data_IF_734365011440
#
_entry.id   IF_734365011440
#
_cell.length_a   1.000
_cell.length_b   1.000
_cell.length_c   1.000
_cell.angle_alpha   90.00
_cell.angle_beta   90.00
_cell.angle_gamma   90.00
#
_symmetry.space_group_name_H-M   'P 1'
#
loop_
_entity.id
_entity.type
_entity.pdbx_description
1 polymer ?
#
# COMPACT_ATOMS: atom_id res chain seq x y z
N UNK A 1 1.49 -10.74 7.45
CA UNK A 1 1.04 -11.87 6.91
C UNK A 1 -0.77 -11.70 6.87
N UNK A 2 -1.08 -12.08 5.70
CA UNK A 2 -2.65 -11.82 4.85
C UNK A 2 -2.79 -10.92 4.16
N UNK A 3 -1.62 -10.50 4.24
CA UNK A 3 -1.57 -8.98 2.98
C UNK A 3 -1.50 -9.26 2.09
N UNK A 4 -1.50 -8.59 0.54
CA UNK A 4 -1.35 -8.82 -0.86
C UNK A 4 -0.57 -8.91 -1.23
N UNK A 5 0.42 -7.75 -0.54
CA UNK A 5 2.71 -8.42 -1.06
C UNK A 5 2.59 -9.83 -0.85
N UNK A 6 1.89 -10.19 0.23
CA UNK A 6 2.55 -11.43 0.49
C UNK A 6 2.09 -12.69 -0.20
N UNK A 7 0.63 -12.06 -1.12
CA UNK A 7 0.17 -13.66 -1.91
C UNK A 7 0.99 -13.08 -3.25
N UNK A 8 1.36 -11.98 -3.47
CA UNK A 8 2.52 -11.18 -4.76
C UNK A 8 3.88 -12.31 -4.50
N UNK A 9 4.63 -12.30 -3.40
CA UNK A 9 5.36 -12.38 -3.48
C UNK A 9 5.37 -14.17 -3.81
N UNK A 10 4.17 -14.93 -3.39
CA UNK A 10 4.31 -16.37 -3.56
C UNK A 10 4.07 -16.71 -4.67
N UNK A 11 3.71 -15.83 -5.62
CA UNK A 11 3.71 -16.45 -7.29
C UNK A 11 5.13 -15.70 -7.93
N UNK A 12 5.71 -15.47 -6.85
CA UNK A 12 7.04 -15.28 -8.01
C UNK A 12 8.40 -16.58 -7.61
N UNK A 13 8.32 -16.84 -8.99
CA UNK A 13 8.95 -18.33 -9.17
C UNK A 13 10.54 -18.27 -8.37
N UNK A 14 10.61 -19.87 -7.65
CA UNK A 14 11.62 -19.59 -6.84
C UNK A 14 12.08 -18.59 -6.26
N UNK A 15 11.25 -17.75 -5.67
CA UNK A 15 11.07 -17.16 -4.02
C UNK A 15 11.23 -18.17 -3.14
N UNK A 16 12.22 -17.73 -2.37
CA UNK A 16 11.75 -17.89 -0.71
C UNK A 16 10.92 -17.09 0.18
N UNK A 17 9.92 -17.27 0.37
CA UNK A 17 9.23 -16.49 0.54
C UNK A 17 9.18 -15.66 2.70
N UNK A 18 9.51 -14.90 3.15
CA UNK A 18 9.63 -14.62 4.70
C UNK A 18 8.44 -13.58 4.69
N UNK A 19 7.52 -14.24 5.52
CA UNK A 19 6.16 -13.38 6.21
C UNK A 19 6.70 -12.57 7.19
N UNK A 20 6.39 -10.77 7.88
CA UNK A 20 6.84 -10.58 8.83
C UNK A 20 5.74 -9.58 9.16
N UNK A 21 5.43 -9.07 10.27
CA UNK A 21 4.11 -8.96 10.84
C UNK A 21 4.15 -6.77 10.61
N UNK A 22 5.37 -6.46 10.97
CA UNK A 22 6.30 -4.96 11.08
C UNK A 22 6.75 -4.81 9.79
N UNK A 23 6.50 -4.09 9.49
CA UNK A 23 7.33 -2.72 8.20
C UNK A 23 8.86 -2.44 8.64
N UNK A 24 8.96 -1.90 9.50
CA UNK A 24 9.93 -1.67 9.96
C UNK A 24 11.04 -2.73 10.42
N UNK A 25 10.94 -3.63 10.60
CA UNK A 25 11.30 -5.09 11.11
C UNK A 25 11.79 -5.31 9.00
N UNK A 26 11.03 -5.37 8.85
CA UNK A 26 11.08 -6.31 7.36
C UNK A 26 11.73 -5.22 6.60
N UNK A 27 11.82 -3.68 6.79
CA UNK A 27 12.89 -2.94 6.12
C UNK A 27 14.37 -2.94 6.71
N UNK A 28 14.45 -3.62 7.77
CA UNK A 28 15.91 -4.04 8.66
C UNK A 28 16.18 -5.25 7.87
N UNK A 29 15.53 -6.19 7.84
CA UNK A 29 15.93 -7.31 7.42
C UNK A 29 16.79 -6.85 6.07
N UNK A 30 15.90 -6.09 5.19
CA UNK A 30 16.58 -6.20 3.92
C UNK A 30 17.67 -4.80 3.73
N UNK A 31 17.91 -4.24 4.82
CA UNK A 31 18.81 -2.97 5.26
C UNK A 31 20.33 -4.46 5.61
N UNK A 32 19.93 -5.59 6.69
CA UNK A 32 20.85 -6.23 7.08
C UNK A 32 21.42 -7.30 6.07
N UNK A 33 21.02 -7.66 5.03
CA UNK A 33 21.16 -8.27 4.26
C UNK A 33 20.23 -9.54 4.38
N UNK A 34 19.33 -9.80 5.16
CA UNK A 34 18.15 -10.83 5.26
C UNK A 34 17.50 -11.60 4.35
N UNK A 35 17.43 -11.06 3.53
CA UNK A 35 16.21 -10.77 2.19
C UNK A 35 16.93 -9.88 1.26
N UNK A 36 16.75 -10.54 0.21
CA UNK A 36 16.84 -9.54 -1.04
C UNK A 36 16.31 -8.47 -1.29
N UNK A 37 15.21 -8.68 -1.38
CA UNK A 37 13.73 -8.06 -1.82
C UNK A 37 13.17 -7.90 -0.81
N UNK A 38 12.10 -6.70 -0.70
CA UNK A 38 10.47 -6.58 0.22
C UNK A 38 9.66 -6.03 -0.78
N UNK A 39 8.23 -6.45 -0.50
CA UNK A 39 6.93 -6.29 -1.13
C UNK A 39 6.39 -5.31 -0.35
N UNK A 40 6.10 -4.08 -0.80
CA UNK A 40 5.36 -3.05 0.20
C UNK A 40 4.63 -2.06 -0.72
N UNK A 41 3.18 -1.70 0.17
CA UNK A 41 2.40 -0.68 -0.90
C UNK A 41 3.54 0.52 -1.53
N UNK A 42 2.73 1.10 -2.40
CA UNK A 42 3.58 2.00 -2.64
C UNK A 42 4.27 3.20 -2.39
N UNK A 43 3.27 4.29 -1.50
CA UNK A 43 3.27 5.18 -0.58
C UNK A 43 4.12 4.54 0.13
N UNK A 44 4.30 3.36 0.85
CA UNK A 44 5.46 3.23 1.87
C UNK A 44 6.65 3.07 1.03
N UNK A 45 6.41 1.99 0.50
CA UNK A 45 7.93 1.77 -0.39
C UNK A 45 8.83 3.46 -0.88
N UNK A 46 7.66 4.07 -1.29
CA UNK A 46 8.43 5.70 -1.71
C UNK A 46 8.88 6.17 -1.09
N UNK A 47 8.46 6.11 0.47
CA UNK A 47 9.01 7.18 1.44
C UNK A 47 10.26 6.40 1.97
N UNK A 48 10.60 5.08 2.25
CA UNK A 48 12.23 4.67 2.49
C UNK A 48 12.96 4.63 1.31
N UNK A 49 12.38 4.75 -0.18
CA UNK A 49 13.13 5.28 -1.41
C UNK A 49 13.60 6.78 -0.77
N UNK A 50 12.97 7.45 -0.43
CA UNK A 50 13.48 9.17 -0.66
C UNK A 50 13.90 9.51 0.87
N UNK A 51 13.75 8.65 2.01
CA UNK A 51 14.56 8.76 3.20
C UNK A 51 15.73 8.22 3.15
N UNK A 52 15.93 6.52 3.25
CA UNK A 52 16.57 5.80 3.48
C UNK A 52 17.01 5.10 3.06
N UNK A 53 17.60 5.76 1.48
CA UNK A 53 18.35 5.34 0.05
C UNK A 53 18.75 3.68 -0.17
N UNK A 54 16.77 3.39 -0.17
CA UNK A 54 16.43 2.19 -1.02
C UNK A 54 15.86 2.56 -2.18
N UNK A 55 16.75 1.49 -3.29
CA UNK A 55 15.71 1.50 -4.78
C UNK A 55 14.39 0.77 -4.64
N UNK A 56 13.69 1.22 -5.56
CA UNK A 56 12.41 0.76 -5.66
C UNK A 56 12.16 0.22 -7.46
N UNK A 57 11.51 -0.59 -8.02
CA UNK A 57 11.55 -1.31 -9.40
C UNK A 57 10.01 -0.69 -9.32
N UNK A 58 10.39 0.28 -10.72
CA UNK A 58 8.91 0.97 -10.85
C UNK A 58 8.62 0.29 -11.78
N UNK A 59 7.99 -0.81 -11.57
CA UNK A 59 7.01 -1.52 -11.89
C UNK A 59 5.79 -2.29 -10.57
N UNK A 60 4.19 -2.07 -10.88
CA UNK A 60 3.63 -2.38 -9.83
C UNK A 60 3.19 -3.92 -9.93
N UNK A 61 3.59 -4.62 -8.99
CA UNK A 61 3.51 -6.41 -9.39
C UNK A 61 1.56 -6.24 -8.98
N UNK A 62 0.93 -5.69 -8.50
CA UNK A 62 -0.75 -5.46 -8.57
C UNK A 62 -1.32 -3.73 -8.19
N UNK A 63 -2.33 -3.63 -8.95
CA UNK A 63 -3.12 -2.65 -8.69
C UNK A 63 -4.21 -2.89 -7.57
N UNK A 64 -4.49 -2.27 -6.66
CA UNK A 64 -5.14 -2.22 -5.75
C UNK A 64 -6.34 -0.86 -6.17
N UNK A 65 -7.61 -1.43 -5.41
CA UNK A 65 -8.50 -0.01 -5.33
C UNK A 65 -8.88 -0.03 -4.01
N UNK A 66 -9.20 0.75 -3.16
CA UNK A 66 -9.63 1.05 -1.92
C UNK A 66 -11.00 1.80 -1.89
N UNK A 67 -11.70 0.73 -1.21
CA UNK A 67 -13.18 1.00 -0.54
C UNK A 67 -13.99 1.06 0.26
N UNK A 68 -14.80 2.19 0.71
CA UNK A 68 -14.98 2.18 1.40
C UNK A 68 -16.78 1.07 1.65
N UNK A 69 -16.66 0.49 3.15
CA UNK A 69 -18.13 -0.67 2.66
C UNK A 69 -18.43 -0.45 4.40
N UNK A 70 -19.97 -0.78 4.29
CA UNK A 70 -20.62 -1.17 5.20
C UNK A 70 -21.46 -2.46 5.43
N UNK A 71 -22.14 -2.43 6.75
CA UNK A 71 -23.18 -3.72 6.89
C UNK A 71 -24.30 -4.03 5.59
N UNK A 72 -24.39 -4.87 4.87
CA UNK A 72 -25.21 -4.60 3.56
C UNK A 72 -26.86 -4.04 4.25
N UNK A 73 -27.75 -3.54 3.01
CA UNK A 73 -28.68 -3.32 3.58
C UNK A 73 -28.58 -1.59 4.25
N UNK A 74 -26.99 -1.08 4.51
CA UNK A 74 -27.04 0.46 5.27
C UNK A 74 -27.01 1.03 3.64
N UNK A 75 -28.08 1.15 3.01
CA UNK A 75 -28.11 2.11 1.56
C UNK A 75 -27.73 3.46 1.54
N UNK A 76 -28.83 4.13 2.86
CA UNK A 76 -29.01 5.35 3.28
C UNK A 76 -27.52 6.18 3.72
N UNK A 77 -26.53 5.35 4.76
CA UNK A 77 -25.57 5.88 4.66
C UNK A 77 -24.35 5.67 3.27
N UNK A 78 -24.30 4.47 2.70
CA UNK A 78 -24.00 4.69 1.71
C UNK A 78 -23.68 5.95 0.37
N UNK A 79 -25.49 6.01 0.88
CA UNK A 79 -25.42 7.19 -0.53
C UNK A 79 -25.10 8.24 -0.15
N UNK A 80 -24.74 8.53 1.20
CA UNK A 80 -24.05 10.20 2.17
C UNK A 80 -22.76 10.04 1.98
N UNK A 81 -22.33 8.41 1.73
CA UNK A 81 -20.86 8.18 1.34
C UNK A 81 -20.26 8.83 0.52
N UNK A 82 -20.92 7.96 -0.62
CA UNK A 82 -21.18 8.30 -1.70
C UNK A 82 -21.43 9.38 -2.61
N UNK A 83 -21.81 10.38 -2.56
CA UNK A 83 -22.23 11.75 -2.18
C UNK A 83 -20.64 12.85 -1.90
N UNK A 84 -20.15 12.52 -0.56
CA UNK A 84 -19.38 12.34 -0.04
C UNK A 84 -17.90 12.73 -0.61
N UNK A 85 -17.82 11.41 -1.35
CA UNK A 85 -16.25 11.03 -1.87
C UNK A 85 -16.70 11.07 -2.93
N UNK A 86 -17.49 11.81 -4.09
CA UNK A 86 -17.62 12.57 -5.21
C UNK A 86 -17.48 14.10 -4.91
N UNK A 87 -17.72 14.77 -3.94
CA UNK A 87 -17.28 15.84 -3.68
C UNK A 87 -15.98 16.46 -3.26
N UNK A 88 -15.20 14.98 -2.57
CA UNK A 88 -13.77 15.46 -1.69
C UNK A 88 -13.21 15.10 -3.21
N UNK A 89 -13.22 13.56 -4.26
CA UNK A 89 -12.00 13.02 -4.96
C UNK A 89 -11.91 14.48 -5.68
N UNK A 90 -11.08 14.60 -5.94
CA UNK A 90 -10.10 15.88 -6.92
C UNK A 90 -10.42 17.22 -6.93
N UNK A 91 -11.36 17.08 -5.51
CA UNK A 91 -11.29 18.51 -4.79
C UNK A 91 -9.55 18.91 -4.29
N UNK A 92 -9.39 20.49 -4.07
CA UNK A 92 -7.89 20.86 -3.25
C UNK A 92 -7.65 20.32 -2.55
N UNK A 93 -8.42 19.80 -1.53
CA UNK A 93 -8.17 19.30 -0.46
C UNK A 93 -7.89 18.19 -0.50
N UNK A 94 -8.12 16.63 -1.19
CA UNK A 94 -7.69 15.67 -1.77
C UNK A 94 -6.35 15.93 -1.89
N UNK A 95 -6.30 16.73 -3.02
CA UNK A 95 -4.81 16.95 -4.02
C UNK A 95 -3.72 17.07 -2.68
N UNK A 96 -3.93 18.29 -1.66
CA UNK A 96 -3.14 18.61 -0.73
C UNK A 96 -2.82 17.07 0.50
N UNK A 97 -3.93 16.94 0.74
CA UNK A 97 -3.55 15.18 1.43
C UNK A 97 -2.50 14.21 0.49
N UNK A 98 -2.90 14.26 -0.73
CA UNK A 98 -2.19 13.16 -1.56
C UNK A 98 -0.29 14.08 -1.83
N UNK A 99 -0.50 14.65 -2.01
CA UNK A 99 1.36 15.26 -1.61
C UNK A 99 1.37 14.95 -0.31
N UNK A 100 0.53 15.15 0.82
CA UNK A 100 1.59 15.30 2.40
C UNK A 100 1.57 13.82 2.58
N UNK A 101 1.04 12.62 2.22
CA UNK A 101 1.04 11.48 2.28
C UNK A 101 1.82 10.49 1.61
N UNK A 102 1.98 11.36 0.12
CA UNK A 102 3.06 10.17 -0.94
C UNK A 102 2.13 9.59 -1.58
N UNK A 103 0.50 9.83 -1.71
CA UNK A 103 -0.30 9.16 -2.49
C UNK A 103 -0.53 9.19 -3.78
#
# INVERSE_FOLDING_TARGET
MGATGETCAKEIKNADVKSVTDVKVLVETLRTGGVDAVILDYAVAKNYVDNAGFKMIDEALLEEENLIISKKGNTELMNDVNKALDEFVGSDKYNELKEKWGA
#
